data_IF_183608637237
#
_entry.id   IF_183608637237
#
_cell.length_a   1.000
_cell.length_b   1.000
_cell.length_c   1.000
_cell.angle_alpha   90.00
_cell.angle_beta   90.00
_cell.angle_gamma   90.00
#
_symmetry.space_group_name_H-M   'P 1'
#
loop_
_entity.id
_entity.type
_entity.pdbx_description
1 polymer ?
#
# COMPACT_ATOMS: atom_id res chain seq x y z
N UNK A 1 9.87 15.94 1.57
CA UNK A 1 8.77 14.86 1.51
C UNK A 1 9.11 13.64 0.72
N UNK A 2 8.85 12.64 1.56
CA UNK A 2 9.28 11.19 0.87
C UNK A 2 8.02 10.65 -0.03
N UNK A 3 8.88 9.50 -0.32
CA UNK A 3 7.73 8.81 -1.54
C UNK A 3 7.11 7.72 -0.23
N UNK A 4 5.83 7.70 -0.30
CA UNK A 4 5.22 6.82 0.56
C UNK A 4 4.40 5.68 -0.30
N UNK A 5 4.94 4.23 0.35
CA UNK A 5 4.19 2.98 -0.32
C UNK A 5 3.39 2.31 0.48
N UNK A 6 2.22 2.07 0.02
CA UNK A 6 0.90 1.28 0.44
C UNK A 6 1.18 0.26 0.13
N UNK A 7 1.60 -0.90 0.91
CA UNK A 7 1.48 -2.58 1.07
C UNK A 7 0.60 -2.98 1.77
N UNK A 8 0.17 -4.24 0.90
CA UNK A 8 -0.63 -4.94 1.50
C UNK A 8 0.55 -6.15 2.65
N UNK A 9 -0.30 -6.84 3.90
CA UNK A 9 0.35 -7.98 4.64
C UNK A 9 -0.84 -8.89 5.16
N UNK A 10 -0.31 -9.90 4.80
CA UNK A 10 1.26 -10.72 4.50
C UNK A 10 1.59 -10.39 3.00
N UNK A 11 2.70 -10.41 3.01
CA UNK A 11 3.05 -10.49 1.06
C UNK A 11 2.53 -11.52 0.25
N UNK A 12 1.73 -11.50 -0.19
CA UNK A 12 0.62 -12.18 -1.04
C UNK A 12 1.68 -13.41 -2.04
N UNK A 13 2.31 -14.33 -1.62
CA UNK A 13 2.55 -15.72 -1.87
C UNK A 13 2.22 -16.50 -2.65
N UNK A 14 0.84 -16.11 -2.51
CA UNK A 14 -0.28 -16.58 -3.58
C UNK A 14 -1.13 -15.95 -3.90
N UNK A 15 -2.20 -15.73 -5.20
CA UNK A 15 -3.28 -15.10 -5.27
C UNK A 15 -4.61 -15.07 -4.45
N UNK A 16 -4.60 -16.06 -3.68
CA UNK A 16 -5.89 -16.32 -2.71
C UNK A 16 -5.32 -16.22 -1.39
N UNK A 17 -3.85 -15.53 -1.02
CA UNK A 17 -3.83 -15.26 -0.13
C UNK A 17 -4.73 -14.31 0.81
N UNK A 18 -5.24 -14.05 1.90
CA UNK A 18 -6.15 -12.88 2.39
C UNK A 18 -5.29 -11.59 2.81
N UNK A 19 -5.96 -10.45 2.35
CA UNK A 19 -4.70 -9.51 3.21
C UNK A 19 -5.27 -8.96 4.84
N UNK A 20 -4.40 -9.17 5.39
CA UNK A 20 -4.78 -8.95 6.82
C UNK A 20 -4.99 -7.94 7.04
N UNK A 21 -4.09 -6.95 6.86
CA UNK A 21 -3.82 -5.32 6.68
C UNK A 21 -2.80 -4.85 5.83
N UNK A 22 -2.63 -3.29 6.02
CA UNK A 22 -1.97 -2.62 4.94
C UNK A 22 -1.27 -1.68 5.71
N UNK A 23 0.04 -1.49 5.31
CA UNK A 23 1.27 -0.66 5.97
C UNK A 23 1.59 0.17 4.57
N UNK A 24 2.33 1.17 5.54
CA UNK A 24 3.07 2.44 4.87
C UNK A 24 4.28 2.26 5.32
N UNK A 25 5.09 2.41 3.58
CA UNK A 25 6.42 2.59 3.85
C UNK A 25 7.41 3.48 3.14
N UNK A 26 7.89 3.97 3.66
CA UNK A 26 8.51 5.46 3.03
C UNK A 26 9.79 5.16 3.74
N UNK A 27 10.73 5.70 2.60
CA UNK A 27 12.44 5.32 3.06
C UNK A 27 13.26 3.64 3.65
N UNK A 28 12.08 2.61 3.13
CA UNK A 28 12.30 1.56 3.31
C UNK A 28 12.23 1.18 4.84
N UNK A 29 11.43 1.85 5.66
CA UNK A 29 10.72 2.12 6.75
C UNK A 29 9.42 1.89 7.18
N UNK A 30 9.03 1.17 7.77
CA UNK A 30 7.43 0.85 8.43
C UNK A 30 7.35 2.02 9.16
N UNK A 31 6.80 3.46 8.47
CA UNK A 31 6.19 4.53 9.01
C UNK A 31 5.03 4.06 9.80
N UNK A 32 3.56 3.40 9.04
CA UNK A 32 2.26 3.07 9.70
C UNK A 32 1.94 1.27 9.21
N UNK A 33 1.19 0.88 10.10
CA UNK A 33 0.83 -0.16 10.02
C UNK A 33 -0.56 -0.65 11.00
N UNK A 34 -1.16 -1.80 10.19
CA UNK A 34 -2.41 -2.37 10.87
C UNK A 34 -4.19 -1.22 9.85
N UNK A 35 -3.90 -1.15 9.09
CA UNK A 35 -4.82 -0.29 8.12
C UNK A 35 -5.75 -1.45 7.44
N UNK A 36 -6.71 -1.26 7.54
CA UNK A 36 -8.08 -2.65 7.19
C UNK A 36 -8.21 -2.28 5.59
N UNK A 37 -8.07 -0.98 5.39
CA UNK A 37 -8.24 -0.74 3.50
C UNK A 37 -6.61 0.16 3.20
N UNK A 38 -6.92 -0.44 1.80
CA UNK A 38 -5.66 0.73 0.95
C UNK A 38 -6.28 2.53 1.16
N UNK A 39 -7.64 2.44 0.94
CA UNK A 39 -7.74 4.14 1.33
C UNK A 39 -7.60 4.77 3.29
N UNK A 40 -7.07 3.79 3.93
CA UNK A 40 -6.87 4.18 5.30
C UNK A 40 -5.93 4.29 4.81
N UNK A 41 -4.96 3.63 4.45
CA UNK A 41 -3.07 3.59 4.18
C UNK A 41 -2.99 5.10 3.69
N UNK A 42 -3.72 4.94 2.58
CA UNK A 42 -3.41 6.19 1.70
C UNK A 42 -3.45 7.52 2.92
N UNK A 43 -4.57 7.38 3.22
CA UNK A 43 -5.31 8.74 3.91
C UNK A 43 -4.14 9.25 4.99
N UNK A 44 -3.77 8.10 6.05
CA UNK A 44 -2.84 8.18 6.92
C UNK A 44 -1.59 8.65 6.27
N UNK A 45 -1.18 8.01 4.92
CA UNK A 45 0.32 8.79 4.16
C UNK A 45 0.05 10.69 3.91
N UNK A 46 -1.23 10.60 3.49
CA UNK A 46 -1.47 11.82 2.97
C UNK A 46 -1.41 12.98 4.25
N UNK A 47 -2.28 12.36 5.44
CA UNK A 47 -2.70 13.28 6.63
C UNK A 47 -1.12 13.81 7.29
N UNK A 48 -0.13 12.82 7.43
CA UNK A 48 1.29 13.15 7.54
C UNK A 48 2.23 14.03 6.40
N UNK A 49 1.80 13.78 5.51
CA UNK A 49 2.46 15.31 4.54
C UNK A 49 3.46 14.39 3.71
N UNK A 50 3.30 12.85 3.28
CA UNK A 50 3.73 12.64 2.15
C UNK A 50 3.39 12.73 1.14
N UNK A 51 4.60 12.47 0.33
CA UNK A 51 3.80 12.71 -1.57
C UNK A 51 5.53 12.65 -2.16
N UNK A 52 5.50 11.65 -3.29
CA UNK A 52 4.09 10.85 -3.63
C UNK A 52 3.86 10.31 -2.63
N UNK A 53 2.18 9.42 -3.16
CA UNK A 53 1.34 8.48 -2.75
C UNK A 53 1.37 7.20 -3.40
N UNK A 54 2.08 5.94 -3.24
CA UNK A 54 1.86 4.84 -4.23
C UNK A 54 1.33 3.65 -3.69
N UNK A 55 0.36 3.58 -4.41
CA UNK A 55 -0.90 2.57 -3.95
C UNK A 55 -0.19 1.56 -4.81
N UNK A 56 -0.60 -0.10 -4.65
CA UNK A 56 -0.41 -0.79 -5.77
C UNK A 56 -2.26 -1.19 -6.15
N UNK A 57 -2.26 -1.88 -7.66
CA UNK A 57 -3.67 -1.78 -8.52
C UNK A 57 -3.88 -3.28 -7.73
N UNK A 58 -5.04 -3.09 -7.13
CA UNK A 58 -5.68 -4.44 -7.17
C UNK A 58 -6.95 -4.43 -7.74
N UNK A 59 -6.17 -5.50 -8.99
CA UNK A 59 -7.52 -5.44 -10.38
C UNK A 59 -8.13 -6.86 -9.82
N UNK A 60 -9.25 -6.98 -10.19
CA UNK A 60 -10.44 -8.09 -9.97
C UNK A 60 -9.79 -9.60 -10.16
N UNK A 61 -8.23 -9.75 -10.82
CA UNK A 61 -7.82 -10.83 -10.72
C UNK A 61 -6.51 -10.63 -9.79
N UNK A 62 -6.72 -11.34 -8.58
CA UNK A 62 -5.59 -11.15 -7.17
C UNK A 62 -4.29 -11.18 -7.89
N UNK A 63 -3.20 -10.60 -8.37
CA UNK A 63 -2.07 -10.65 -9.00
C UNK A 63 -1.06 -9.90 -7.98
N UNK A 64 -1.50 -10.07 -6.84
CA UNK A 64 -0.93 -10.01 -5.44
C UNK A 64 0.67 -10.45 -5.70
N UNK A 65 1.35 -11.25 -5.96
CA UNK A 65 2.42 -11.85 -6.53
C UNK A 65 3.28 -10.85 -7.18
N UNK A 66 3.10 -10.34 -8.10
CA UNK A 66 3.22 -9.25 -9.03
C UNK A 66 2.22 -7.84 -9.34
N UNK A 67 1.94 -7.42 -8.20
CA UNK A 67 1.39 -6.45 -8.55
C UNK A 67 1.57 -5.38 -9.84
N UNK A 68 0.56 -5.52 -10.66
CA UNK A 68 0.45 -4.94 -12.03
C UNK A 68 0.49 -2.91 -11.53
N UNK A 69 1.62 -2.91 -11.49
CA UNK A 69 2.32 -1.12 -11.59
C UNK A 69 1.69 0.23 -10.13
N UNK A 70 2.56 -0.40 -9.39
CA UNK A 70 2.80 1.04 -8.28
C UNK A 70 2.12 2.12 -8.84
N UNK A 71 1.33 2.98 -8.61
CA UNK A 71 0.67 4.08 -9.36
C UNK A 71 0.80 5.27 -8.30
N UNK A 72 1.00 6.77 -8.38
CA UNK A 72 1.13 7.84 -7.92
C UNK A 72 -0.47 8.26 -7.90
N UNK A 73 -1.17 7.80 -6.00
CA UNK A 73 -1.90 8.12 -6.23
C UNK A 73 -2.23 9.89 -5.53
N UNK A 74 -3.01 10.54 -5.94
CA UNK A 74 -3.15 12.00 -5.40
C UNK A 74 -3.15 12.00 -4.11
N UNK A 75 -2.76 12.64 -3.10
CA UNK A 75 -3.22 13.27 -1.85
C UNK A 75 -4.26 14.70 -2.91
#
# INVERSE_FOLDING_TARGET
>A
MAAAYVEHRPHASSEHVATSHYVVIVDESLVGGNFTTQADAKKYACDEGYSPVHVARQRHLQDRSKPAHWRVDPC
#
